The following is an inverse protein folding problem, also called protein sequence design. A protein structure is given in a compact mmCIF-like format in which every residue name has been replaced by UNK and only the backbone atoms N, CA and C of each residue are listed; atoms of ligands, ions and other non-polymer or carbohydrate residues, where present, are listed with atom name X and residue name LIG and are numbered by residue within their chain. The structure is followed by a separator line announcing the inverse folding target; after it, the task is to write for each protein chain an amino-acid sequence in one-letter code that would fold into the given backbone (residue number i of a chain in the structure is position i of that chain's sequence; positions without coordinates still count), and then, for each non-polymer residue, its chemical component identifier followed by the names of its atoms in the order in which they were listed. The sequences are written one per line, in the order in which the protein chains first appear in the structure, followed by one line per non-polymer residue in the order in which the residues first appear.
data_IF_826079164403
#
_entry.id   IF_826079164403
#
_cell.length_a   1.000
_cell.length_b   1.000
_cell.length_c   1.000
_cell.angle_alpha   90.00
_cell.angle_beta   90.00
_cell.angle_gamma   90.00
#
_symmetry.space_group_name_H-M   'P 1'
#
loop_
_entity.id
_entity.type
_entity.pdbx_description
1 polymer ?
#
# COMPACT_ATOMS: atom_id res chain seq x y z
N UNK A 1 35.97 -10.35 -3.56
CA UNK A 1 37.28 -10.20 -3.57
C UNK A 1 38.09 -11.87 -2.93
N UNK A 2 38.94 -11.84 -4.31
CA UNK A 2 39.44 -13.92 -3.72
C UNK A 2 40.37 -13.25 -3.23
N UNK A 3 41.47 -13.57 -2.29
CA UNK A 3 42.34 -13.40 -1.87
C UNK A 3 43.58 -15.16 -2.24
N UNK A 4 44.93 -14.77 -2.55
CA UNK A 4 45.31 -15.99 -2.68
C UNK A 4 46.07 -17.07 -1.33
N UNK A 5 45.24 -16.27 -0.17
CA UNK A 5 45.31 -17.54 0.41
C UNK A 5 43.76 -18.52 1.00
N UNK A 6 42.80 -18.00 -0.57
CA UNK A 6 41.62 -18.75 -0.42
C UNK A 6 40.46 -18.39 0.53
N UNK A 7 40.84 -16.89 0.87
CA UNK A 7 39.66 -16.14 1.86
C UNK A 7 38.68 -15.73 0.63
N UNK A 8 37.70 -15.41 0.92
CA UNK A 8 36.79 -14.76 -0.22
C UNK A 8 36.05 -13.61 0.69
N UNK A 9 36.28 -11.95 0.16
CA UNK A 9 35.59 -11.20 1.13
C UNK A 9 34.35 -10.12 0.44
N UNK A 10 33.61 -10.68 1.10
CA UNK A 10 32.59 -9.55 0.27
C UNK A 10 32.00 -8.38 0.74
N UNK A 11 32.44 -7.35 -0.33
CA UNK A 11 32.00 -6.01 -0.09
C UNK A 11 31.95 -4.80 -0.41
N UNK A 12 32.12 -3.56 -0.54
CA UNK A 12 31.91 -2.40 -1.60
C UNK A 12 33.59 -2.15 -1.62
N UNK A 13 33.99 -1.76 -2.83
CA UNK A 13 35.21 -1.47 -3.16
C UNK A 13 34.98 0.24 -2.77
N UNK A 14 35.63 0.64 -1.71
CA UNK A 14 35.41 2.28 -1.74
C UNK A 14 36.23 3.12 -2.06
N UNK A 15 37.54 2.26 -2.12
CA UNK A 15 38.79 2.66 -2.85
C UNK A 15 39.79 1.63 -3.54
N UNK A 16 40.02 2.00 -4.40
CA UNK A 16 41.51 1.76 -5.18
C UNK A 16 42.30 2.49 -5.64
N UNK A 17 43.61 1.94 -5.20
CA UNK A 17 44.84 2.42 -5.50
C UNK A 17 45.54 1.75 -6.58
N UNK A 18 45.68 2.05 -7.99
CA UNK A 18 45.93 1.21 -8.67
C UNK A 18 47.83 0.55 -8.57
N UNK A 19 47.95 -0.79 -8.76
CA UNK A 19 48.49 -1.28 -8.36
C UNK A 19 49.55 -1.62 -7.02
N UNK A 20 48.91 -0.71 -5.95
CA UNK A 20 49.19 -0.93 -4.60
C UNK A 20 48.09 -1.44 -3.50
N UNK A 21 46.60 -0.76 -3.73
CA UNK A 21 45.88 -1.44 -2.87
C UNK A 21 44.57 -1.04 -3.05
N UNK A 22 43.62 -2.55 -2.33
CA UNK A 22 42.22 -1.62 -2.20
C UNK A 22 41.67 -1.43 -0.77
N UNK A 23 40.65 -0.72 -0.50
CA UNK A 23 39.74 -0.73 0.79
C UNK A 23 38.36 -1.34 0.17
N UNK A 24 38.13 -2.30 0.62
CA UNK A 24 36.50 -2.90 0.83
C UNK A 24 36.01 -2.99 2.32
N UNK A 25 34.62 -2.28 1.99
CA UNK A 25 33.67 -1.75 3.13
C UNK A 25 33.04 -3.47 3.14
N UNK A 26 33.04 -3.79 4.26
CA UNK A 26 31.91 -5.36 4.84
C UNK A 26 30.35 -5.04 5.17
N UNK A 27 29.27 -6.28 4.73
CA UNK A 27 28.20 -5.33 5.42
C UNK A 27 27.97 -4.66 6.89
N UNK A 28 28.79 -5.27 7.72
CA UNK A 28 28.69 -4.64 9.04
C UNK A 28 29.61 -3.19 9.03
N UNK A 29 30.33 -2.54 8.19
CA UNK A 29 30.66 -1.65 7.95
C UNK A 29 31.98 -1.33 8.37
N UNK A 30 33.03 -2.69 8.68
CA UNK A 30 34.22 -2.71 8.57
C UNK A 30 34.61 -2.48 7.22
N UNK A 31 35.95 -1.89 7.92
CA UNK A 31 36.68 -1.62 6.44
C UNK A 31 38.17 -2.60 6.42
N UNK A 32 38.36 -2.86 5.33
CA UNK A 32 39.83 -3.78 4.96
C UNK A 32 40.62 -3.04 4.13
N UNK A 33 41.55 -3.32 4.44
CA UNK A 33 42.60 -2.68 3.32
C UNK A 33 43.53 -4.27 2.79
N UNK A 34 43.35 -4.38 1.17
CA UNK A 34 44.43 -5.31 0.91
C UNK A 34 45.04 -4.92 -0.05
N UNK A 35 46.58 -5.23 -0.33
CA UNK A 35 47.27 -4.87 -1.36
C UNK A 35 47.32 -5.63 -2.68
N UNK A 36 47.51 -5.40 -3.69
CA UNK A 36 47.15 -6.10 -4.65
C UNK A 36 47.76 -7.33 -4.84
N UNK A 37 49.07 -7.39 -4.48
CA UNK A 37 49.76 -9.40 -4.45
C UNK A 37 49.19 -9.89 -3.52
N UNK A 38 48.18 -9.47 -2.93
CA UNK A 38 47.20 -10.73 -1.63
C UNK A 38 45.91 -10.89 -2.71
N UNK A 39 45.79 -10.25 -3.68
CA UNK A 39 44.28 -10.30 -4.49
C UNK A 39 44.47 -11.50 -5.58
N UNK A 40 43.79 -12.65 -5.66
CA UNK A 40 43.92 -13.38 -6.65
C UNK A 40 43.36 -12.77 -7.90
N UNK A 41 41.76 -12.49 -7.08
CA UNK A 41 40.77 -12.08 -8.02
C UNK A 41 39.79 -11.06 -7.94
N UNK A 42 39.86 -10.08 -8.66
CA UNK A 42 38.18 -9.11 -8.32
C UNK A 42 36.66 -9.95 -9.01
N UNK A 43 36.20 -10.11 -8.10
CA UNK A 43 34.72 -10.85 -8.94
C UNK A 43 33.62 -9.64 -8.55
N UNK A 44 32.64 -9.54 -9.73
CA UNK A 44 31.85 -8.61 -9.19
C UNK A 44 30.33 -9.48 -9.24
N UNK A 45 30.11 -10.06 -8.14
CA UNK A 45 28.92 -10.70 -7.68
C UNK A 45 27.38 -9.79 -7.65
N UNK A 46 26.33 -9.92 -8.54
CA UNK A 46 25.47 -9.33 -8.82
C UNK A 46 24.37 -9.59 -6.80
N UNK A 47 24.74 -8.40 -5.94
CA UNK A 47 23.46 -8.14 -5.19
C UNK A 47 22.40 -8.18 -5.24
N UNK A 48 21.72 -8.95 -5.03
CA UNK A 48 19.91 -9.14 -5.33
C UNK A 48 19.67 -8.20 -4.52
N UNK A 49 20.19 -7.73 -3.39
CA UNK A 49 20.18 -6.93 -2.56
C UNK A 49 19.88 -5.19 -3.08
N UNK A 50 20.88 -5.25 -3.37
CA UNK A 50 21.79 -3.84 -4.28
C UNK A 50 20.66 -3.43 -5.37
N UNK A 51 19.82 -4.70 -6.29
CA UNK A 51 19.14 -4.53 -7.30
C UNK A 51 17.61 -3.74 -6.93
N UNK A 52 17.18 -4.27 -5.84
CA UNK A 52 16.02 -3.91 -5.10
C UNK A 52 16.28 -2.51 -4.37
N UNK A 53 17.60 -2.05 -3.94
CA UNK A 53 17.59 -0.68 -3.57
C UNK A 53 17.48 0.25 -4.67
N UNK A 54 18.23 -0.23 -5.67
CA UNK A 54 18.37 0.63 -6.66
C UNK A 54 17.17 0.76 -7.79
N UNK A 55 15.98 -0.11 -7.25
CA UNK A 55 14.20 -0.47 -8.23
C UNK A 55 13.87 0.71 -7.35
N UNK A 56 13.82 1.08 -5.88
CA UNK A 56 13.18 1.59 -5.11
C UNK A 56 13.78 3.18 -4.71
N UNK A 57 14.65 3.81 -5.39
CA UNK A 57 15.55 4.75 -5.57
C UNK A 57 15.96 5.37 -4.42
N UNK A 58 16.63 6.62 -4.00
CA UNK A 58 16.71 6.77 -2.52
C UNK A 58 16.06 7.42 -1.78
N UNK A 59 16.36 6.54 -0.66
CA UNK A 59 15.30 6.78 0.48
C UNK A 59 14.95 7.77 0.69
N UNK A 60 13.54 8.29 0.05
CA UNK A 60 13.25 9.68 0.77
C UNK A 60 12.12 8.97 1.41
N UNK A 61 12.71 9.89 2.62
CA UNK A 61 11.45 9.81 3.91
C UNK A 61 10.61 10.96 3.89
N UNK A 62 8.85 10.96 4.06
CA UNK A 62 8.07 11.51 3.88
C UNK A 62 7.82 11.80 5.14
N UNK A 63 7.70 13.05 6.03
CA UNK A 63 7.03 13.45 7.08
C UNK A 63 5.78 13.86 7.22
N UNK A 64 5.18 12.48 6.59
CA UNK A 64 3.88 13.04 6.32
C UNK A 64 2.86 13.76 8.01
N UNK A 65 1.89 14.61 7.57
CA UNK A 65 0.84 15.18 8.86
C UNK A 65 0.35 16.07 8.24
N UNK A 66 -1.04 16.20 8.67
CA UNK A 66 -2.05 17.10 8.69
C UNK A 66 -3.29 16.66 7.36
N UNK A 67 -3.67 17.47 7.40
CA UNK A 67 -5.12 17.23 6.10
C UNK A 67 -4.88 16.00 5.24
N UNK A 68 -5.41 15.35 4.91
CA UNK A 68 -5.41 14.36 3.67
C UNK A 68 -7.18 13.62 3.16
N UNK A 69 -6.80 13.91 1.91
CA UNK A 69 -8.10 13.27 1.15
C UNK A 69 -7.47 12.08 0.03
N UNK A 70 -8.36 11.38 -0.03
CA UNK A 70 -8.73 10.02 -1.27
C UNK A 70 -9.58 9.99 -2.49
N UNK A 71 -9.26 10.08 -3.38
CA UNK A 71 -10.78 9.49 -4.58
C UNK A 71 -9.75 8.09 -4.78
N UNK A 72 -10.77 7.13 -4.46
CA UNK A 72 -10.38 5.74 -4.84
C UNK A 72 -11.85 5.28 -5.88
N UNK A 73 -11.82 4.57 -7.04
CA UNK A 73 -12.19 3.68 -7.63
C UNK A 73 -12.30 2.39 -7.49
N UNK A 74 -13.28 1.41 -7.84
CA UNK A 74 -13.02 0.12 -7.44
C UNK A 74 -14.35 -0.67 -7.95
N UNK A 75 -13.78 -1.94 -8.23
CA UNK A 75 -14.60 -3.22 -8.43
C UNK A 75 -14.98 -3.92 -7.47
N UNK A 76 -15.67 -4.40 -7.02
CA UNK A 76 -15.96 -5.20 -5.89
C UNK A 76 -16.62 -6.80 -6.43
N UNK A 77 -16.02 -8.02 -6.51
CA UNK A 77 -16.79 -9.14 -7.10
C UNK A 77 -17.46 -10.25 -6.01
N UNK A 78 -18.16 -10.98 -6.33
CA UNK A 78 -19.64 -11.30 -6.27
C UNK A 78 -20.56 -11.74 -6.61
N UNK A 79 -21.80 -12.27 -5.85
CA UNK A 79 -22.69 -12.63 -6.33
C UNK A 79 -23.66 -11.55 -7.49
N UNK A 80 -23.36 -9.99 -7.18
CA UNK A 80 -23.47 -8.92 -7.65
C UNK A 80 -22.23 -8.03 -8.07
N UNK A 81 -21.96 -7.75 -8.99
CA UNK A 81 -20.73 -7.31 -9.48
C UNK A 81 -20.95 -5.77 -9.11
N UNK A 82 -19.91 -4.80 -8.23
CA UNK A 82 -20.21 -3.62 -8.17
C UNK A 82 -19.38 -2.92 -8.27
N UNK A 83 -19.59 -1.38 -9.27
CA UNK A 83 -18.36 -0.52 -9.57
C UNK A 83 -18.56 0.34 -8.56
N UNK A 84 -17.67 0.50 -7.57
CA UNK A 84 -17.55 1.75 -6.34
C UNK A 84 -16.50 3.20 -7.20
N UNK A 85 -16.94 4.26 -6.14
CA UNK A 85 -16.07 5.22 -5.92
C UNK A 85 -16.51 6.04 -4.94
N UNK A 86 -15.47 5.73 -4.12
CA UNK A 86 -15.12 6.74 -3.28
C UNK A 86 -13.99 7.51 -2.61
N UNK A 87 -14.80 8.78 -2.05
CA UNK A 87 -13.57 10.01 -1.69
C UNK A 87 -13.96 9.66 0.34
N UNK A 88 -12.75 9.99 0.87
CA UNK A 88 -12.66 9.92 2.08
C UNK A 88 -11.35 11.13 2.44
N UNK A 89 -11.63 12.02 3.53
CA UNK A 89 -11.14 13.10 3.87
C UNK A 89 -11.10 13.42 5.64
N UNK A 90 -9.49 13.38 5.68
CA UNK A 90 -9.81 12.97 7.36
C UNK A 90 -8.49 13.83 7.59
N UNK A 91 -7.33 13.22 8.70
CA UNK A 91 -6.13 13.75 9.11
C UNK A 91 -5.01 12.71 9.36
N UNK A 92 -4.08 13.12 9.05
CA UNK A 92 -2.70 11.77 8.96
C UNK A 92 -1.90 12.67 10.15
N UNK A 93 -2.33 11.74 11.35
CA UNK A 93 -1.46 11.88 13.01
C UNK A 93 -0.04 12.17 12.42
N UNK A 94 0.78 11.22 12.21
CA UNK A 94 1.96 10.79 11.79
C UNK A 94 2.43 10.10 10.43
N UNK A 95 3.54 9.61 9.85
CA UNK A 95 3.59 9.10 8.62
C UNK A 95 2.87 7.76 8.82
N UNK A 96 2.64 7.57 9.86
CA UNK A 96 1.89 5.63 9.92
C UNK A 96 0.53 5.77 10.00
N UNK A 97 -0.12 6.79 10.98
CA UNK A 97 -1.56 6.57 10.81
C UNK A 97 -2.36 7.88 10.44
N UNK A 98 -3.44 7.49 9.65
CA UNK A 98 -4.69 8.35 9.09
C UNK A 98 -5.99 7.89 10.22
N UNK A 99 -6.75 8.58 9.80
CA UNK A 99 -7.83 8.60 10.07
C UNK A 99 -8.69 9.57 9.94
N UNK A 100 -10.08 9.29 9.25
CA UNK A 100 -11.01 10.09 8.50
C UNK A 100 -12.52 9.59 8.64
N UNK A 101 -13.10 10.23 7.80
CA UNK A 101 -14.62 9.81 7.27
C UNK A 101 -14.89 9.82 5.46
N UNK A 102 -15.49 9.47 5.12
CA UNK A 102 -15.90 9.11 3.66
C UNK A 102 -17.35 8.61 3.27
N UNK A 103 -17.60 8.99 1.78
CA UNK A 103 -18.89 8.39 1.52
C UNK A 103 -18.22 8.24 0.24
N UNK A 104 -19.54 7.77 -0.83
CA UNK A 104 -19.50 7.22 -2.33
C UNK A 104 -20.56 6.62 -2.65
N UNK A 105 -20.11 6.31 -3.96
CA UNK A 105 -21.18 5.24 -4.49
C UNK A 105 -20.69 4.11 -4.93
N UNK A 106 -21.65 3.06 -4.45
CA UNK A 106 -21.47 1.59 -5.00
C UNK A 106 -22.75 1.24 -5.84
N UNK A 107 -22.08 1.42 -6.97
CA UNK A 107 -23.43 0.58 -8.26
C UNK A 107 -23.16 -0.87 -8.40
N UNK A 108 -24.63 -1.34 -7.96
CA UNK A 108 -24.63 -3.09 -8.28
C UNK A 108 -25.19 -3.58 -9.63
N UNK A 109 -24.08 -3.97 -10.65
CA UNK A 109 -24.85 -4.06 -12.28
C UNK A 109 -26.07 -5.12 -12.31
N UNK A 110 -25.88 -6.22 -11.80
CA UNK A 110 -27.06 -7.23 -12.21
C UNK A 110 -28.26 -6.53 -10.97
N UNK A 111 -28.31 -6.26 -10.07
CA UNK A 111 -29.56 -5.64 -9.26
C UNK A 111 -29.48 -3.78 -9.89
N UNK A 112 -29.03 -3.59 -10.66
CA UNK A 112 -29.34 -2.32 -10.93
C UNK A 112 -29.34 -1.16 -10.39
N UNK A 113 -28.48 -1.30 -9.10
CA UNK A 113 -29.13 -0.78 -7.72
C UNK A 113 -27.97 0.10 -7.26
N UNK A 114 -28.03 1.39 -6.44
CA UNK A 114 -27.09 1.73 -6.05
C UNK A 114 -27.26 2.43 -4.75
N UNK A 115 -26.56 2.37 -3.94
CA UNK A 115 -25.85 2.39 -2.68
C UNK A 115 -25.27 3.83 -2.20
N UNK A 116 -25.35 3.92 -0.98
CA UNK A 116 -24.24 5.52 -0.56
C UNK A 116 -23.49 5.00 0.68
N UNK A 117 -22.47 4.62 0.54
CA UNK A 117 -22.04 4.23 1.99
C UNK A 117 -21.11 6.12 2.64
N UNK A 118 -20.96 5.87 4.00
CA UNK A 118 -20.79 6.70 4.72
C UNK A 118 -20.06 5.75 5.94
N UNK A 119 -19.13 6.22 5.76
CA UNK A 119 -17.45 5.43 7.08
C UNK A 119 -17.00 5.77 7.54
N UNK A 120 -16.46 5.69 8.47
CA UNK A 120 -14.80 5.69 8.95
C UNK A 120 -13.58 5.37 8.47
N UNK A 121 -12.86 6.12 8.23
CA UNK A 121 -11.80 5.09 7.05
C UNK A 121 -10.20 5.25 8.04
N UNK A 122 -9.68 4.36 8.65
CA UNK A 122 -8.59 3.88 9.14
C UNK A 122 -7.48 3.44 8.13
N UNK A 123 -6.38 3.66 8.51
CA UNK A 123 -4.81 3.37 7.50
C UNK A 123 -3.91 3.25 8.70
N UNK A 124 -3.17 2.30 8.22
CA UNK A 124 -1.42 2.22 8.86
C UNK A 124 -0.73 1.93 7.63
N UNK A 125 0.11 2.48 7.75
CA UNK A 125 1.46 2.58 6.58
C UNK A 125 2.51 2.37 7.26
N UNK A 126 3.02 1.26 6.95
CA UNK A 126 4.43 0.22 7.69
C UNK A 126 5.28 0.99 7.27
N UNK A 127 5.39 1.75 6.26
CA UNK A 127 6.98 2.73 6.16
C UNK A 127 6.56 4.11 5.42
N UNK A 128 7.40 5.00 5.90
CA UNK A 128 7.20 6.18 5.42
C UNK A 128 8.01 6.66 3.86
N UNK A 129 8.29 5.83 3.35
CA UNK A 129 9.51 5.56 1.77
C UNK A 129 8.53 6.28 0.88
N UNK A 130 9.10 6.27 -0.83
CA UNK A 130 8.56 6.06 -2.00
C UNK A 130 7.45 5.32 -2.07
N UNK A 131 7.76 4.21 -2.00
CA UNK A 131 7.02 2.98 -1.65
C UNK A 131 6.19 2.27 -0.76
N UNK A 132 4.79 2.78 -0.23
CA UNK A 132 4.16 2.79 1.42
C UNK A 132 3.47 1.20 1.57
N UNK A 133 3.58 0.12 1.42
CA UNK A 133 2.63 -0.78 1.70
C UNK A 133 1.70 -0.08 3.05
N UNK A 134 0.65 -0.58 3.06
CA UNK A 134 -0.39 0.34 3.85
C UNK A 134 -1.53 -1.06 4.35
N UNK A 135 -2.34 -0.98 5.73
CA UNK A 135 -3.43 -1.83 5.58
C UNK A 135 -4.58 -0.76 6.23
N UNK A 136 -6.01 -0.96 5.74
CA UNK A 136 -7.14 -0.15 6.08
C UNK A 136 -8.17 -1.01 6.53
N UNK A 137 -9.11 -0.27 7.21
CA UNK A 137 -10.41 -0.36 7.41
C UNK A 137 -11.17 0.44 7.47
N UNK A 138 -12.40 0.73 6.47
CA UNK A 138 -13.61 1.45 6.48
C UNK A 138 -14.95 0.39 6.97
N UNK A 139 -15.28 1.40 7.96
CA UNK A 139 -16.56 0.43 8.52
C UNK A 139 -18.03 1.74 9.06
N UNK A 140 -18.57 1.69 8.07
CA UNK A 140 -20.30 2.54 8.71
C UNK A 140 -21.03 2.19 8.18
N UNK A 141 -22.32 2.65 7.62
CA UNK A 141 -23.61 1.90 7.04
C UNK A 141 -23.68 2.34 5.85
N UNK A 142 -24.17 1.57 4.54
CA UNK A 142 -24.68 2.24 3.63
C UNK A 142 -26.11 2.33 3.35
N UNK A 143 -26.56 3.25 2.55
CA UNK A 143 -28.02 3.97 2.36
C UNK A 143 -28.39 3.54 1.26
N UNK A 144 -29.07 2.61 0.99
CA UNK A 144 -29.95 2.17 -0.22
C UNK A 144 -30.85 3.82 -1.37
N UNK A 145 -30.20 4.02 -2.23
CA UNK A 145 -31.13 4.80 -2.94
C UNK A 145 -31.77 4.76 -4.07
N UNK A 146 -32.26 3.63 -4.13
CA UNK A 146 -32.77 3.04 -5.32
C UNK A 146 -34.06 2.69 -5.25
N UNK A 147 -34.11 1.72 -3.63
CA UNK A 147 -35.49 0.98 -3.80
C UNK A 147 -36.64 2.26 -2.40
N UNK A 148 -38.04 2.33 -2.88
CA UNK A 148 -38.64 3.12 -1.81
C UNK A 148 -38.57 2.50 -0.56
N UNK A 149 -38.15 1.56 -0.61
CA UNK A 149 -38.31 0.54 1.26
C UNK A 149 -36.87 0.90 1.75
N UNK A 150 -35.86 2.03 1.60
CA UNK A 150 -35.33 2.36 2.55
C UNK A 150 -34.62 1.40 3.47
N UNK A 151 -33.57 0.59 2.66
CA UNK A 151 -32.38 -0.47 3.49
C UNK A 151 -31.43 0.34 3.74
N UNK A 152 -30.67 0.50 5.18
CA UNK A 152 -29.94 0.89 5.49
C UNK A 152 -28.90 -0.41 6.15
N UNK A 153 -27.60 -0.29 5.79
CA UNK A 153 -27.69 -2.23 6.23
C UNK A 153 -25.86 -1.70 6.37
N UNK A 154 -25.12 -2.68 7.46
CA UNK A 154 -23.68 -2.39 8.12
C UNK A 154 -22.98 -2.58 6.64
N UNK A 155 -22.07 -1.86 6.81
CA UNK A 155 -20.49 -1.12 5.62
C UNK A 155 -19.42 -1.80 6.46
N UNK A 156 -18.71 -3.12 6.22
CA UNK A 156 -17.24 -3.35 6.66
C UNK A 156 -16.54 -3.28 5.20
N UNK A 157 -15.10 -3.01 5.20
CA UNK A 157 -14.23 -2.99 4.17
C UNK A 157 -12.78 -2.83 4.93
N UNK A 158 -12.14 -4.16 5.08
CA UNK A 158 -10.93 -4.18 5.54
C UNK A 158 -10.23 -4.67 4.07
N UNK A 159 -8.87 -3.77 3.98
CA UNK A 159 -8.32 -3.94 2.55
C UNK A 159 -6.33 -3.86 3.09
N UNK A 160 -5.67 -4.14 2.22
CA UNK A 160 -3.94 -3.72 2.13
C UNK A 160 -3.65 -3.45 0.75
N UNK A 161 -2.82 -2.98 0.28
CA UNK A 161 -2.07 -1.82 -0.40
C UNK A 161 -0.80 -1.75 -0.51
N UNK A 162 -0.80 -0.70 -1.65
CA UNK A 162 0.50 -0.19 -1.47
C UNK A 162 -0.04 1.22 -2.41
N UNK A 163 0.78 2.15 -1.93
CA UNK A 163 1.10 3.29 -2.60
C UNK A 163 2.28 3.38 -2.99
N UNK A 164 2.21 4.52 -3.95
CA UNK A 164 3.82 5.20 -4.48
C UNK A 164 3.70 6.57 -4.73
N UNK A 165 4.21 7.14 -3.72
CA UNK A 165 4.39 8.85 -3.30
C UNK A 165 5.21 9.68 -4.39
N UNK A 166 4.06 10.05 -4.90
CA UNK A 166 4.67 11.14 -6.19
C UNK A 166 5.45 12.31 -5.62
N UNK A 167 5.04 12.92 -4.58
CA UNK A 167 5.76 13.76 -4.71
C UNK A 167 5.52 13.63 -2.56
N UNK A 168 5.62 15.17 -1.70
CA UNK A 168 5.27 15.26 -0.72
C UNK A 168 3.88 15.07 0.10
N UNK A 169 3.11 15.17 -0.93
CA UNK A 169 1.77 15.66 -0.70
C UNK A 169 0.49 14.35 -1.01
N UNK A 170 1.17 14.10 -2.28
CA UNK A 170 0.32 13.27 -3.59
C UNK A 170 1.06 11.99 -3.81
N UNK A 171 0.06 11.04 -3.75
CA UNK A 171 0.26 9.45 -3.90
C UNK A 171 -0.51 8.87 -5.04
N UNK A 172 -0.36 7.75 -5.67
CA UNK A 172 -1.40 7.44 -6.29
C UNK A 172 -1.12 5.42 -5.55
N UNK A 173 -2.18 5.07 -5.07
CA UNK A 173 -2.40 4.05 -4.56
C UNK A 173 -2.86 2.52 -5.39
N UNK A 174 -2.73 1.54 -5.19
CA UNK A 174 -3.63 0.04 -5.08
C UNK A 174 -4.05 -0.78 -3.83
N UNK A 175 -4.96 -1.17 -4.23
CA UNK A 175 -5.74 -1.64 -3.07
C UNK A 175 -6.62 -3.19 -3.16
N UNK A 176 -6.17 -3.81 -2.13
CA UNK A 176 -7.19 -5.25 -2.22
C UNK A 176 -7.95 -5.53 -1.25
N UNK A 177 -8.89 -5.94 -0.90
CA UNK A 177 -10.19 -5.94 0.12
C UNK A 177 -11.15 -7.02 0.00
N UNK A 178 -11.38 -7.21 1.12
CA UNK A 178 -12.99 -7.53 1.21
C UNK A 178 -14.09 -6.97 1.35
N UNK A 179 -15.35 -6.48 0.53
CA UNK A 179 -16.40 -5.66 1.18
C UNK A 179 -17.44 -6.44 1.66
N UNK A 180 -18.05 -6.36 2.84
CA UNK A 180 -19.17 -6.57 3.42
C UNK A 180 -20.16 -5.74 3.85
N UNK A 181 -21.28 -5.85 2.64
CA UNK A 181 -22.06 -4.59 2.80
C UNK A 181 -23.56 -5.55 2.92
N UNK A 182 -24.51 -5.07 4.23
CA UNK A 182 -25.65 -5.83 4.49
C UNK A 182 -26.61 -4.93 3.84
N UNK A 183 -27.50 -5.56 3.40
CA UNK A 183 -29.03 -5.06 2.77
C UNK A 183 -30.24 -5.67 3.68
N UNK A 184 -30.60 -4.49 4.21
CA UNK A 184 -31.71 -4.64 4.78
C UNK A 184 -33.36 -4.75 3.94
N UNK A 185 -33.75 -5.98 3.77
CA UNK A 185 -34.97 -5.78 3.02
C UNK A 185 -36.38 -5.87 4.12
N UNK A 186 -37.39 -5.01 3.82
CA UNK A 186 -38.78 -5.05 4.61
C UNK A 186 -39.67 -5.32 3.78
N UNK A 187 -40.45 -6.01 3.84
CA UNK A 187 -41.71 -6.33 3.34
C UNK A 187 -42.64 -7.36 3.96
N UNK A 188 -44.00 -6.14 4.33
CA UNK A 188 -45.42 -6.52 4.90
C UNK A 188 -44.91 -6.86 6.43
N UNK A 189 -43.87 -6.32 6.99
CA UNK A 189 -44.04 -6.45 8.43
C UNK A 189 -42.25 -8.11 8.78
N UNK A 190 -41.66 -8.26 7.26
CA UNK A 190 -40.69 -9.49 7.94
C UNK A 190 -39.57 -8.34 7.24
N UNK A 191 -38.66 -8.92 8.16
CA UNK A 191 -37.25 -7.88 8.06
C UNK A 191 -36.50 -9.30 7.72
N UNK A 192 -35.59 -9.44 5.95
CA UNK A 192 -35.35 -9.87 5.85
C UNK A 192 -33.63 -8.99 5.80
N UNK A 193 -32.23 -9.61 5.65
CA UNK A 193 -31.06 -9.34 5.58
C UNK A 193 -30.09 -9.66 4.76
N UNK A 194 -29.29 -9.42 3.33
CA UNK A 194 -28.68 -10.28 2.70
C UNK A 194 -27.55 -9.46 2.87
N UNK A 195 -26.46 -10.25 3.01
CA UNK A 195 -24.96 -9.70 2.97
C UNK A 195 -24.69 -9.77 2.01
N UNK A 196 -24.06 -8.64 0.73
CA UNK A 196 -23.54 -8.42 0.03
C UNK A 196 -21.56 -8.47 -0.13
N UNK A 197 -21.09 -9.74 -0.11
CA UNK A 197 -19.88 -9.73 0.01
C UNK A 197 -18.95 -10.12 -0.75
N UNK A 198 -18.08 -9.76 -0.96
CA UNK A 198 -16.89 -9.77 -2.34
C UNK A 198 -15.25 -9.64 -2.22
N UNK A 199 -14.69 -9.52 -2.54
CA UNK A 199 -13.42 -9.06 -2.71
C UNK A 199 -13.31 -8.00 -3.93
N UNK A 200 -12.33 -7.17 -3.36
CA UNK A 200 -12.92 -5.51 -4.10
C UNK A 200 -11.24 -5.12 -4.42
N UNK A 201 -11.21 -4.85 -5.81
CA UNK A 201 -9.85 -3.96 -6.53
C UNK A 201 -10.09 -2.61 -6.54
N UNK A 202 -9.14 -1.65 -6.16
CA UNK A 202 -9.47 -0.16 -6.01
C UNK A 202 -7.81 0.01 -6.06
N UNK A 203 -8.02 1.29 -7.55
CA UNK A 203 -6.91 2.16 -7.67
C UNK A 203 -7.33 4.38 -6.82
N UNK A 204 -6.33 4.34 -6.48
CA UNK A 204 -6.28 5.70 -5.97
C UNK A 204 -5.95 6.51 -6.16
N UNK A 205 -6.26 7.85 -5.90
CA UNK A 205 -4.99 9.43 -5.47
C UNK A 205 -5.16 9.39 -3.91
N UNK A 206 -4.15 9.75 -4.02
CA UNK A 206 -3.89 10.22 -2.17
C UNK A 206 -3.35 12.08 -2.34
N UNK A 207 -4.21 13.19 -1.92
CA UNK A 207 -3.54 14.43 -2.09
C UNK A 207 -3.97 15.14 -0.60
#
# INVERSE_FOLDING_TARGET
VYLKNGSVIRGLIIEQVPNKSIKVQTRDESIFVYQMDEIEKLGKEEDTSYSFKKILGPKRTYDIKGYRGFLDLGYTTGDDGCIQFTTSHGYQLNPYFFFGAGTGVSYFTDSESALIPVFADLRGNFTNGQIVPFIGLRIGYAIDVTSDYGGNGFYCNPFVGVKYMLGKQSAVNFSLGYGSQARRYSFRGHSSSKSIDGFNFKIGIEF
#
